data_IF_757117536262
#
_entry.id   IF_757117536262
#
_cell.length_a   1.000
_cell.length_b   1.000
_cell.length_c   1.000
_cell.angle_alpha   90.00
_cell.angle_beta   90.00
_cell.angle_gamma   90.00
#
_symmetry.space_group_name_H-M   'P 1'
#
loop_
_entity.id
_entity.type
_entity.pdbx_description
1 polymer ?
#
# COMPACT_ATOMS: atom_id res chain seq x y z
N UNK A 1 -18.71 6.56 -5.37
CA UNK A 1 -18.38 7.46 -4.82
C UNK A 1 -17.44 7.25 -4.25
N UNK A 2 -16.12 8.07 -3.87
CA UNK A 2 -15.13 7.61 -2.60
C UNK A 2 -14.26 8.99 -2.63
N UNK A 3 -12.67 8.67 -1.86
CA UNK A 3 -12.27 9.78 -1.60
C UNK A 3 -10.41 9.49 -2.42
N UNK A 4 -9.73 10.63 -3.37
CA UNK A 4 -9.23 10.62 -3.91
C UNK A 4 -7.94 10.86 -3.08
N UNK A 5 -6.88 10.10 -2.75
CA UNK A 5 -5.55 10.11 -1.89
C UNK A 5 -4.28 10.60 -2.82
N UNK A 6 -3.96 11.64 -2.74
CA UNK A 6 -2.88 12.74 -3.38
C UNK A 6 -1.54 11.71 -2.37
N UNK A 7 -0.75 11.42 -3.37
CA UNK A 7 0.63 10.65 -2.96
C UNK A 7 1.58 11.36 -3.71
N UNK A 8 2.92 11.56 -3.21
CA UNK A 8 4.06 12.54 -4.09
C UNK A 8 5.24 11.74 -3.54
N UNK A 9 6.11 11.66 -4.48
CA UNK A 9 7.43 11.02 -4.49
C UNK A 9 8.26 11.31 -5.37
N UNK A 10 9.17 12.11 -4.89
CA UNK A 10 10.41 12.99 -5.49
C UNK A 10 9.73 14.28 -6.55
N UNK A 11 9.73 14.23 -7.17
CA UNK A 11 9.18 14.93 -8.55
C UNK A 11 7.82 14.96 -8.90
N UNK A 12 7.25 13.65 -8.34
CA UNK A 12 6.06 12.93 -9.45
C UNK A 12 4.77 13.10 -8.09
N UNK A 13 3.77 12.92 -8.68
CA UNK A 13 2.68 13.25 -7.70
C UNK A 13 1.50 12.25 -8.43
N UNK A 14 0.81 11.38 -7.45
CA UNK A 14 -0.38 10.59 -8.22
C UNK A 14 -1.58 10.41 -6.90
N UNK A 15 -2.69 10.18 -7.69
CA UNK A 15 -3.78 9.94 -7.19
C UNK A 15 -4.29 8.71 -6.68
N UNK A 16 -4.64 8.29 -5.75
CA UNK A 16 -4.91 6.64 -5.43
C UNK A 16 -6.71 7.01 -4.91
N UNK A 17 -7.18 6.15 -5.64
CA UNK A 17 -8.47 5.81 -5.12
C UNK A 17 -9.03 4.85 -4.27
N UNK A 18 -9.56 5.80 -3.09
CA UNK A 18 -10.03 4.44 -1.94
C UNK A 18 -11.29 5.11 -1.69
N UNK A 19 -12.02 3.93 -1.18
CA UNK A 19 -13.78 3.72 -0.81
C UNK A 19 -13.55 4.61 0.58
N UNK A 20 -13.19 4.67 1.20
CA UNK A 20 -12.62 5.69 2.51
C UNK A 20 -11.52 5.77 3.59
N UNK A 21 -11.32 6.34 4.27
CA UNK A 21 -10.29 6.65 5.38
C UNK A 21 -11.24 6.37 6.43
N UNK A 22 -10.09 5.27 6.72
CA UNK A 22 -10.54 4.73 8.37
C UNK A 22 -9.91 5.53 10.03
N UNK A 23 -8.64 6.04 9.38
CA UNK A 23 -8.12 6.79 10.45
C UNK A 23 -6.43 6.34 10.13
N UNK A 24 -5.83 6.81 11.74
CA UNK A 24 -4.23 7.10 11.57
C UNK A 24 -4.09 5.98 12.54
N UNK A 25 -3.26 5.15 12.00
CA UNK A 25 -2.58 4.13 13.13
C UNK A 25 -1.33 3.43 13.05
N UNK A 26 -0.17 3.88 14.74
CA UNK A 26 0.78 3.54 14.19
C UNK A 26 1.19 1.64 14.89
N UNK A 27 1.76 1.18 12.61
CA UNK A 27 1.99 -0.34 12.92
C UNK A 27 3.29 -0.89 13.07
N UNK A 28 3.55 -2.17 13.43
CA UNK A 28 4.83 -2.78 13.54
C UNK A 28 4.78 -3.52 11.80
N UNK A 29 5.66 -3.03 11.40
CA UNK A 29 6.23 -3.33 8.90
C UNK A 29 6.61 -4.65 9.78
N UNK A 30 6.04 -6.07 9.16
CA UNK A 30 6.20 -7.61 8.97
C UNK A 30 6.51 -7.64 7.75
N UNK A 31 6.91 -8.69 7.31
CA UNK A 31 7.38 -9.33 5.75
C UNK A 31 5.63 -10.10 5.23
N UNK A 32 5.55 -10.38 4.59
CA UNK A 32 4.73 -10.46 3.82
C UNK A 32 4.03 -12.10 3.99
N UNK A 33 3.14 -12.59 4.59
CA UNK A 33 3.42 -14.49 4.32
C UNK A 33 2.91 -14.47 3.47
N UNK A 34 3.34 -15.76 2.88
CA UNK A 34 3.48 -16.50 1.75
C UNK A 34 2.22 -17.04 1.01
N UNK A 35 1.36 -16.55 2.28
CA UNK A 35 -0.01 -16.61 1.51
C UNK A 35 -0.90 -15.67 0.93
N UNK A 36 -0.24 -14.81 0.99
CA UNK A 36 -0.96 -13.12 0.48
C UNK A 36 0.20 -13.27 -0.71
N UNK A 37 0.35 -14.06 -1.33
CA UNK A 37 1.20 -14.57 -2.19
C UNK A 37 1.36 -13.97 -3.90
N UNK A 38 0.10 -12.71 -4.15
CA UNK A 38 -0.19 -11.92 -5.07
C UNK A 38 0.43 -10.56 -5.20
N UNK A 39 1.03 -10.59 -3.64
CA UNK A 39 1.66 -8.89 -2.96
C UNK A 39 3.34 -8.90 -2.96
N UNK A 40 3.84 -10.32 -3.16
CA UNK A 40 4.92 -11.03 -2.83
C UNK A 40 6.01 -10.66 -4.57
N UNK A 41 5.56 -9.96 -5.50
CA UNK A 41 6.52 -10.15 -6.50
C UNK A 41 6.75 -8.56 -6.60
N UNK A 42 8.00 -8.55 -7.04
CA UNK A 42 8.83 -7.50 -7.22
C UNK A 42 8.67 -6.28 -7.64
N UNK A 43 7.48 -6.33 -8.63
CA UNK A 43 6.11 -5.58 -9.10
C UNK A 43 5.16 -5.23 -8.65
N UNK A 44 4.87 -5.61 -7.39
CA UNK A 44 3.94 -5.26 -6.67
C UNK A 44 3.44 -3.85 -6.16
N UNK A 45 4.40 -3.21 -5.99
CA UNK A 45 4.76 -2.03 -5.17
C UNK A 45 3.81 -1.89 -3.42
N UNK A 46 4.52 -2.71 -3.29
CA UNK A 46 4.07 -3.20 -1.87
C UNK A 46 5.42 -3.52 -1.23
N UNK A 47 5.75 -2.91 0.33
CA UNK A 47 6.55 -2.59 0.95
C UNK A 47 6.72 -3.98 1.62
N UNK A 48 5.67 -3.87 2.68
CA UNK A 48 5.56 -4.61 3.67
C UNK A 48 3.66 -5.14 4.28
N UNK A 49 3.57 -5.76 5.21
CA UNK A 49 2.38 -5.72 5.69
C UNK A 49 2.60 -5.40 7.36
N UNK A 50 1.12 -5.13 7.55
CA UNK A 50 0.94 -5.15 9.40
C UNK A 50 -0.31 -5.95 9.56
N UNK A 51 -0.17 -6.59 10.83
CA UNK A 51 -0.92 -7.70 11.81
C UNK A 51 -1.74 -6.85 12.68
N UNK A 52 -3.05 -6.48 12.35
CA UNK A 52 -3.72 -5.30 13.16
C UNK A 52 -4.21 -5.84 14.46
N UNK A 53 -4.66 -5.80 15.30
CA UNK A 53 -5.34 -6.22 16.90
C UNK A 53 -6.37 -7.02 16.46
N UNK A 54 -7.29 -7.00 15.40
CA UNK A 54 -8.53 -7.15 14.89
C UNK A 54 -8.03 -8.95 14.11
N UNK A 55 -6.99 -8.99 13.95
CA UNK A 55 -6.22 -10.09 13.41
C UNK A 55 -6.35 -9.48 11.84
N UNK A 56 -6.38 -8.75 10.89
CA UNK A 56 -6.48 -7.85 9.63
C UNK A 56 -5.20 -7.74 9.28
N UNK A 57 -4.78 -8.20 7.99
CA UNK A 57 -3.50 -7.89 7.68
C UNK A 57 -3.89 -6.45 6.89
N UNK A 58 -2.86 -5.97 7.27
CA UNK A 58 -2.91 -4.43 6.46
C UNK A 58 -1.87 -4.51 5.36
N UNK A 59 -1.95 -3.99 3.99
CA UNK A 59 -0.91 -3.90 3.48
C UNK A 59 -0.65 -2.25 3.19
N UNK A 60 1.35 -2.63 3.15
CA UNK A 60 1.92 -1.35 2.77
C UNK A 60 2.48 -0.69 1.76
N UNK A 61 1.79 0.27 1.20
CA UNK A 61 1.82 0.26 -0.46
C UNK A 61 3.40 1.39 -0.42
N UNK A 62 3.82 1.00 -1.24
CA UNK A 62 5.83 1.82 -1.97
C UNK A 62 4.72 2.31 -2.90
N UNK A 63 4.52 4.10 -2.59
CA UNK A 63 4.68 4.77 -3.44
C UNK A 63 5.66 5.09 -4.41
N UNK A 64 6.58 4.69 -4.50
CA UNK A 64 7.82 4.44 -5.51
C UNK A 64 7.67 3.66 -5.98
N UNK A 65 7.52 2.62 -5.39
CA UNK A 65 7.46 0.83 -6.21
C UNK A 65 6.24 0.88 -7.29
N UNK A 66 4.88 1.70 -7.09
CA UNK A 66 3.36 2.04 -7.47
C UNK A 66 4.18 2.72 -8.57
N UNK A 67 4.64 4.02 -9.12
CA UNK A 67 5.04 4.71 -10.11
C UNK A 67 5.59 3.87 -11.39
N UNK A 68 6.42 2.79 -11.04
CA UNK A 68 7.51 1.74 -12.13
C UNK A 68 6.23 0.75 -12.89
N UNK A 69 4.95 0.36 -12.21
CA UNK A 69 3.80 -0.27 -12.57
C UNK A 69 2.39 0.51 -13.06
N UNK A 70 2.55 1.66 -12.93
CA UNK A 70 1.47 3.15 -13.79
C UNK A 70 1.67 3.23 -15.05
N UNK A 71 3.17 3.85 -15.16
CA UNK A 71 3.66 3.92 -16.44
C UNK A 71 4.22 3.41 -17.48
N UNK A 72 3.62 2.20 -17.43
CA UNK A 72 4.02 0.92 -18.45
C UNK A 72 2.95 1.00 -19.62
#
# INVERSE_FOLDING_TARGET
EGILVMVESEDNAYCIFADTIIGEQQVVVKPIPAYVGKCQNANSGIAGCAILDDSNISIIIDVMGLHGQIIK
#
